data_IF_672001298773
#
_entry.id   IF_672001298773
#
_cell.length_a   1.000
_cell.length_b   1.000
_cell.length_c   1.000
_cell.angle_alpha   90.00
_cell.angle_beta   90.00
_cell.angle_gamma   90.00
#
_symmetry.space_group_name_H-M   'P 1'
#
loop_
_entity.id
_entity.type
_entity.pdbx_description
1 polymer ?
#
# COMPACT_ATOMS: atom_id res chain seq x y z
N UNK A 1 -31.33 -24.00 38.93
CA UNK A 1 -29.78 -23.97 37.98
C UNK A 1 -30.95 -23.63 36.34
N UNK A 2 -31.16 -22.28 36.09
CA UNK A 2 -31.44 -22.13 34.53
C UNK A 2 -30.68 -22.65 33.52
N UNK A 3 -30.92 -23.66 32.85
CA UNK A 3 -30.03 -24.25 31.88
C UNK A 3 -29.61 -22.84 31.01
N UNK A 4 -28.62 -22.50 30.15
CA UNK A 4 -28.50 -22.08 29.16
C UNK A 4 -28.98 -22.84 27.64
N UNK A 5 -30.36 -22.64 27.00
CA UNK A 5 -30.00 -23.09 25.76
C UNK A 5 -29.59 -22.90 24.66
N UNK A 6 -28.96 -23.55 23.75
CA UNK A 6 -28.33 -22.80 23.04
C UNK A 6 -29.34 -22.27 21.67
N UNK A 7 -28.70 -21.20 21.27
CA UNK A 7 -29.55 -20.09 20.28
C UNK A 7 -29.19 -20.63 18.47
N UNK A 8 -30.06 -21.62 18.51
CA UNK A 8 -30.45 -22.27 17.03
C UNK A 8 -30.62 -21.49 15.85
N UNK A 9 -29.84 -20.52 15.39
CA UNK A 9 -29.87 -19.92 14.23
C UNK A 9 -29.81 -20.92 13.06
N UNK A 10 -31.56 -20.70 12.02
CA UNK A 10 -31.18 -21.41 11.29
C UNK A 10 -30.29 -21.60 10.03
N UNK A 11 -29.59 -20.20 9.75
CA UNK A 11 -28.52 -20.19 9.08
C UNK A 11 -27.32 -19.41 9.81
N UNK A 12 -26.03 -19.64 9.50
CA UNK A 12 -24.61 -18.47 10.02
C UNK A 12 -24.81 -17.38 8.80
N UNK A 13 -24.97 -16.49 9.28
CA UNK A 13 -24.65 -14.98 8.23
C UNK A 13 -23.46 -15.01 7.30
N UNK A 14 -22.56 -15.84 7.59
CA UNK A 14 -21.30 -16.39 6.91
C UNK A 14 -21.99 -17.31 5.42
N UNK A 15 -23.05 -18.20 6.01
CA UNK A 15 -23.46 -19.05 4.92
C UNK A 15 -24.11 -18.17 3.43
N UNK A 16 -24.88 -17.02 3.48
CA UNK A 16 -25.54 -16.24 2.86
C UNK A 16 -24.43 -15.32 2.18
N UNK A 17 -23.07 -15.39 2.48
CA UNK A 17 -22.07 -14.25 1.81
C UNK A 17 -20.94 -14.97 0.83
N UNK A 18 -20.57 -16.48 0.89
CA UNK A 18 -20.08 -17.14 -0.20
C UNK A 18 -20.92 -17.86 -0.98
N UNK A 19 -21.12 -16.74 -1.81
CA UNK A 19 -21.60 -17.11 -3.15
C UNK A 19 -22.63 -16.35 -4.00
N UNK A 20 -22.53 -15.43 -2.98
CA UNK A 20 -23.92 -14.36 -4.18
C UNK A 20 -23.32 -13.48 -4.64
N UNK A 21 -23.70 -13.33 -5.79
CA UNK A 21 -22.78 -12.43 -6.93
C UNK A 21 -23.72 -11.28 -6.99
N UNK A 22 -22.21 -10.32 -6.21
CA UNK A 22 -22.23 -9.18 -5.64
C UNK A 22 -22.64 -8.09 -6.99
N UNK A 23 -24.15 -7.03 -6.46
CA UNK A 23 -24.52 -6.10 -7.88
C UNK A 23 -24.49 -4.93 -6.69
N UNK A 24 -24.37 -3.90 -7.60
CA UNK A 24 -24.52 -2.60 -7.02
C UNK A 24 -23.02 -2.21 -6.15
N UNK A 25 -23.68 -0.98 -5.29
CA UNK A 25 -22.31 -0.45 -4.27
C UNK A 25 -21.40 -1.51 -3.81
N UNK A 26 -21.74 -2.72 -3.56
CA UNK A 26 -20.86 -3.73 -2.86
C UNK A 26 -20.04 -4.27 -3.93
N UNK A 27 -19.89 -4.68 -5.47
CA UNK A 27 -19.21 -4.81 -5.92
C UNK A 27 -18.46 -3.63 -6.30
N UNK A 28 -18.99 -2.45 -6.53
CA UNK A 28 -17.97 -1.40 -7.31
C UNK A 28 -17.09 -1.26 -6.05
N UNK A 29 -17.38 -0.89 -4.63
CA UNK A 29 -16.35 -1.00 -3.55
C UNK A 29 -15.31 -2.27 -3.77
N UNK A 30 -16.13 -3.63 -3.37
CA UNK A 30 -15.27 -4.76 -3.91
C UNK A 30 -13.59 -4.57 -4.98
N UNK A 31 -14.44 -4.23 -6.36
CA UNK A 31 -13.40 -4.28 -7.21
C UNK A 31 -12.41 -3.29 -7.50
N UNK A 32 -12.67 -1.59 -6.78
CA UNK A 32 -11.81 -0.51 -6.34
C UNK A 32 -11.01 -1.27 -4.76
N UNK A 33 -11.24 -2.36 -3.94
CA UNK A 33 -10.32 -2.58 -2.76
C UNK A 33 -9.39 -3.83 -4.05
N UNK A 34 -9.81 -4.47 -4.90
CA UNK A 34 -8.74 -5.41 -5.58
C UNK A 34 -7.73 -4.05 -6.48
N UNK A 35 -8.10 -3.04 -7.09
CA UNK A 35 -7.88 -2.58 -7.66
C UNK A 35 -6.42 -1.64 -6.67
N UNK A 36 -6.75 -1.24 -5.76
CA UNK A 36 -6.20 -0.52 -4.82
C UNK A 36 -4.85 -1.69 -4.18
N UNK A 37 -5.49 -2.91 -4.00
CA UNK A 37 -4.24 -3.76 -4.06
C UNK A 37 -3.24 -4.27 -4.65
N UNK A 38 -3.99 -4.19 -6.05
CA UNK A 38 -2.94 -4.68 -7.34
C UNK A 38 -1.87 -3.14 -7.55
N UNK A 39 -2.28 -2.08 -7.36
CA UNK A 39 -1.93 -1.25 -7.56
C UNK A 39 -0.57 -0.95 -6.47
N UNK A 40 -1.35 -2.05 -5.56
CA UNK A 40 0.19 -1.64 -4.45
C UNK A 40 1.20 -2.43 -4.33
N UNK A 41 0.79 -3.71 -5.03
CA UNK A 41 1.96 -5.02 -5.63
C UNK A 41 2.90 -4.00 -6.62
N UNK A 42 2.10 -3.13 -7.56
CA UNK A 42 3.45 -2.99 -8.45
C UNK A 42 4.33 -1.74 -7.70
N UNK A 43 3.73 -1.28 -6.64
CA UNK A 43 4.60 -0.38 -5.63
C UNK A 43 5.40 -1.42 -4.81
N UNK A 44 5.17 -2.60 -4.69
CA UNK A 44 6.01 -3.52 -4.00
C UNK A 44 7.15 -3.90 -4.81
N UNK A 45 6.81 -4.72 -5.98
CA UNK A 45 7.46 -4.53 -7.61
C UNK A 45 8.92 -3.56 -7.96
N UNK A 46 8.59 -2.11 -7.85
CA UNK A 46 9.28 -1.15 -8.07
C UNK A 46 10.26 -0.82 -6.55
N UNK A 47 9.76 -1.51 -5.25
CA UNK A 47 10.81 -1.13 -4.16
C UNK A 47 11.49 -1.86 -3.96
N UNK A 48 11.47 -3.07 -4.54
CA UNK A 48 12.43 -4.65 -4.59
C UNK A 48 13.44 -4.37 -5.86
N UNK A 49 12.95 -3.55 -6.99
CA UNK A 49 14.10 -3.15 -8.06
C UNK A 49 14.76 -1.92 -7.50
N UNK A 50 14.08 -1.29 -6.54
CA UNK A 50 15.14 -0.23 -6.13
C UNK A 50 15.95 -0.51 -4.79
N UNK A 51 15.75 -1.15 -4.32
CA UNK A 51 16.24 -1.81 -2.88
C UNK A 51 18.40 -2.44 -3.92
N UNK A 52 17.73 -2.92 -5.21
CA UNK A 52 19.18 -3.73 -5.59
C UNK A 52 19.57 -2.34 -6.08
N UNK A 53 19.15 -1.31 -7.22
CA UNK A 53 20.04 -0.35 -7.08
C UNK A 53 20.71 0.91 -6.08
N UNK A 54 19.65 0.63 -4.72
CA UNK A 54 20.84 1.49 -3.50
C UNK A 54 21.77 0.78 -2.72
N UNK A 55 21.23 -0.23 -2.89
CA UNK A 55 22.31 -1.44 -2.33
C UNK A 55 23.68 -1.39 -3.66
N UNK A 56 24.22 -1.41 -4.61
CA UNK A 56 25.00 -1.26 -5.35
C UNK A 56 25.22 0.27 -5.13
N UNK A 57 24.96 0.65 -5.18
CA UNK A 57 25.03 3.04 -5.35
C UNK A 57 26.10 2.70 -3.50
N UNK A 58 25.58 2.09 -2.82
CA UNK A 58 26.39 1.97 -1.28
C UNK A 58 27.45 1.32 -1.30
N UNK A 59 27.76 0.35 -2.22
CA UNK A 59 28.89 -0.21 -2.29
C UNK A 59 29.71 0.28 -2.86
N UNK A 60 29.38 1.09 -4.13
CA UNK A 60 30.48 1.98 -5.02
C UNK A 60 30.65 2.89 -3.92
N UNK A 61 29.64 3.72 -3.49
CA UNK A 61 30.08 5.05 -2.66
C UNK A 61 31.23 4.48 -0.81
N UNK A 62 30.50 3.18 -0.54
CA UNK A 62 32.19 3.05 0.47
C UNK A 62 32.95 2.22 -0.24
N UNK A 63 33.39 1.86 -0.99
CA UNK A 63 34.54 1.86 -2.09
C UNK A 63 35.67 3.15 -2.32
N UNK A 64 34.93 4.35 -3.01
CA UNK A 64 35.10 5.33 -3.26
C UNK A 64 34.16 6.48 -3.00
N UNK A 65 34.42 6.66 -1.28
CA UNK A 65 33.31 7.76 -1.73
C UNK A 65 33.65 9.34 -1.82
N UNK A 66 34.35 9.79 -2.44
CA UNK A 66 35.08 10.69 -3.26
C UNK A 66 34.42 11.18 -4.55
N UNK A 67 34.50 10.54 -5.07
CA UNK A 67 34.39 10.56 -6.83
C UNK A 67 33.23 9.82 -7.20
N UNK A 68 32.33 10.72 -8.30
CA UNK A 68 31.44 10.95 -8.84
C UNK A 68 31.53 9.89 -9.90
N UNK A 69 30.93 8.37 -10.27
CA UNK A 69 31.44 7.63 -11.33
C UNK A 69 30.25 7.85 -12.29
N UNK A 70 30.36 7.82 -13.64
CA UNK A 70 29.73 7.30 -14.68
C UNK A 70 28.25 6.25 -14.54
N UNK A 71 29.08 4.79 -13.81
CA UNK A 71 28.41 3.87 -13.35
C UNK A 71 27.31 4.52 -11.56
N UNK A 72 27.91 5.56 -10.99
CA UNK A 72 26.87 6.27 -10.42
C UNK A 72 26.03 7.19 -10.78
N UNK A 73 26.07 7.67 -11.53
CA UNK A 73 25.38 8.36 -12.82
C UNK A 73 23.77 7.87 -13.38
N UNK A 74 24.43 6.34 -14.30
CA UNK A 74 23.66 5.17 -14.67
C UNK A 74 22.64 4.62 -13.16
N UNK A 75 22.97 4.61 -11.80
CA UNK A 75 22.42 3.77 -10.82
C UNK A 75 21.40 5.30 -10.84
N UNK A 76 21.80 6.30 -10.35
CA UNK A 76 21.25 7.36 -9.76
C UNK A 76 20.28 7.71 -10.72
N UNK A 77 20.10 7.95 -11.84
CA UNK A 77 19.04 8.06 -13.30
C UNK A 77 18.59 6.67 -13.00
N UNK A 78 18.29 5.27 -12.78
CA UNK A 78 17.49 4.44 -13.14
C UNK A 78 17.04 4.52 -11.99
N UNK A 79 17.53 4.46 -10.38
CA UNK A 79 16.56 5.12 -9.15
C UNK A 79 15.58 6.28 -9.72
N UNK A 80 16.00 7.34 -10.18
CA UNK A 80 15.33 8.60 -10.37
C UNK A 80 14.01 7.90 -10.85
N UNK A 81 14.06 6.98 -12.44
CA UNK A 81 13.08 6.57 -12.86
C UNK A 81 12.06 5.59 -12.33
N UNK A 82 12.79 4.91 -11.48
CA UNK A 82 12.03 4.16 -9.98
C UNK A 82 11.29 5.09 -9.48
N UNK A 83 11.32 6.07 -8.98
CA UNK A 83 10.51 7.78 -7.85
C UNK A 83 9.60 7.62 -9.01
N UNK A 84 10.01 8.60 -10.55
CA UNK A 84 8.86 8.58 -10.97
C UNK A 84 7.61 7.76 -11.32
N UNK A 85 7.86 6.00 -11.40
CA UNK A 85 7.06 5.54 -11.22
C UNK A 85 6.44 4.93 -9.77
N UNK A 86 7.00 5.05 -9.22
CA UNK A 86 6.14 5.51 -7.40
C UNK A 86 5.01 6.18 -7.96
N UNK A 87 5.60 7.65 -8.15
CA UNK A 87 4.35 9.11 -8.35
C UNK A 87 3.51 8.44 -9.03
N UNK A 88 3.26 7.90 -10.10
CA UNK A 88 2.45 7.38 -11.08
C UNK A 88 1.43 6.25 -10.70
N UNK A 89 1.91 5.39 -9.91
CA UNK A 89 1.59 4.49 -8.77
C UNK A 89 0.58 5.16 -7.88
N UNK A 90 1.31 6.08 -6.86
CA UNK A 90 0.41 7.02 -5.87
C UNK A 90 -0.89 7.80 -7.02
N UNK A 91 -0.76 8.34 -8.46
CA UNK A 91 -1.85 9.07 -8.40
C UNK A 91 -2.83 7.44 -8.92
N UNK A 92 -2.67 6.72 -9.51
CA UNK A 92 -3.77 5.46 -9.60
C UNK A 92 -4.24 5.12 -8.09
N UNK A 93 -3.28 5.48 -6.98
CA UNK A 93 -4.02 5.09 -5.62
C UNK A 93 -5.68 6.04 -5.60
N UNK A 94 -4.84 7.45 -6.06
CA UNK A 94 -5.92 8.72 -5.76
C UNK A 94 -6.79 8.71 -6.71
N UNK A 95 -6.83 8.12 -7.60
CA UNK A 95 -7.88 7.41 -8.91
C UNK A 95 -9.02 6.70 -7.82
N UNK A 96 -8.37 5.98 -7.16
CA UNK A 96 -8.91 4.49 -6.41
C UNK A 96 -9.93 5.47 -5.43
N UNK A 97 -9.36 6.16 -4.38
CA UNK A 97 -9.73 7.21 -3.35
C UNK A 97 -10.80 8.22 -3.89
N UNK A 98 -10.42 8.61 -5.01
CA UNK A 98 -11.74 9.91 -5.44
C UNK A 98 -12.77 8.92 -5.41
N UNK A 99 -12.89 7.69 -6.29
CA UNK A 99 -14.23 6.79 -6.77
C UNK A 99 -14.58 6.17 -5.40
N UNK A 100 -13.95 5.90 -4.52
CA UNK A 100 -14.63 5.81 -3.38
C UNK A 100 -15.31 6.58 -2.30
N UNK A 101 -14.44 7.87 -2.58
CA UNK A 101 -15.39 9.12 -1.87
C UNK A 101 -16.53 9.40 -2.87
N UNK A 102 -16.73 8.86 -4.06
CA UNK A 102 -17.97 8.89 -5.21
C UNK A 102 -18.74 8.06 -4.27
N UNK A 103 -18.35 6.66 -4.28
CA UNK A 103 -19.26 5.39 -4.02
C UNK A 103 -19.84 5.92 -2.48
N UNK A 104 -19.28 6.94 -1.29
CA UNK A 104 -19.73 6.95 -0.46
C UNK A 104 -20.80 8.25 -0.30
N UNK A 105 -20.79 8.84 -1.30
CA UNK A 105 -21.88 9.75 -1.75
C UNK A 105 -22.81 9.61 -1.95
N UNK A 106 -22.65 8.36 -2.72
CA UNK A 106 -24.34 7.27 -2.95
C UNK A 106 -24.83 6.65 -2.31
N UNK A 107 -23.75 6.21 -1.35
CA UNK A 107 -24.42 5.66 0.08
C UNK A 107 -24.85 6.32 1.03
N UNK A 108 -26.03 6.21 0.93
CA UNK A 108 -27.14 7.33 1.84
C UNK A 108 -27.34 6.01 3.11
N UNK A 109 -27.10 5.18 3.53
CA UNK A 109 -27.04 4.43 4.17
C UNK A 109 -25.91 4.68 4.98
N UNK A 110 -25.89 4.48 6.66
CA UNK A 110 -24.79 4.33 7.49
C UNK A 110 -24.41 2.82 7.55
N UNK A 111 -25.30 1.91 7.47
CA UNK A 111 -25.03 0.24 7.21
C UNK A 111 -23.86 -0.30 6.50
N UNK A 112 -23.33 -1.44 7.51
CA UNK A 112 -22.03 -2.17 7.00
C UNK A 112 -22.67 -2.26 5.42
N UNK A 113 -21.62 -2.34 4.07
CA UNK A 113 -22.21 -2.84 3.29
C UNK A 113 -21.64 -4.29 2.94
N UNK A 114 -20.10 -4.37 3.85
CA UNK A 114 -19.70 -5.73 3.99
C UNK A 114 -20.09 -6.67 5.21
N UNK A 115 -19.37 -7.15 6.27
CA UNK A 115 -19.47 -8.03 7.55
C UNK A 115 -19.40 -6.92 8.60
N UNK A 116 -18.61 -5.97 8.37
CA UNK A 116 -18.82 -4.51 9.23
C UNK A 116 -18.29 -3.40 8.92
N UNK A 117 -17.71 -3.60 7.17
CA UNK A 117 -17.40 -1.96 6.90
C UNK A 117 -18.51 -1.59 6.00
N UNK A 118 -18.75 -0.36 6.78
CA UNK A 118 -19.49 0.74 5.81
C UNK A 118 -18.59 1.26 4.60
N UNK A 119 -19.22 1.94 3.56
CA UNK A 119 -18.30 2.82 2.89
C UNK A 119 -17.59 3.71 3.55
N UNK A 120 -18.26 4.22 4.21
CA UNK A 120 -17.26 5.57 5.19
C UNK A 120 -15.89 5.10 5.65
N UNK A 121 -16.09 3.80 6.63
CA UNK A 121 -14.70 2.88 6.91
C UNK A 121 -13.81 2.84 5.93
N UNK A 122 -14.17 2.09 4.86
CA UNK A 122 -13.59 1.97 3.85
C UNK A 122 -12.82 3.14 3.10
N UNK A 123 -13.49 4.05 3.23
CA UNK A 123 -12.69 5.31 2.23
C UNK A 123 -11.67 5.55 3.51
N UNK A 124 -12.10 5.74 4.95
CA UNK A 124 -11.23 6.53 5.87
C UNK A 124 -9.88 5.44 5.59
N UNK A 125 -9.89 4.29 5.76
CA UNK A 125 -8.64 2.92 5.72
C UNK A 125 -7.96 3.46 3.90
N UNK A 126 -8.63 3.79 2.65
CA UNK A 126 -7.73 3.91 1.93
C UNK A 126 -7.56 4.74 1.67
N UNK A 127 -7.90 6.05 2.43
CA UNK A 127 -6.88 7.53 2.55
C UNK A 127 -5.74 7.64 3.72
N UNK A 128 -5.89 6.56 4.60
CA UNK A 128 -4.49 6.23 5.67
C UNK A 128 -3.53 5.51 4.90
N UNK A 129 -4.03 4.38 4.10
CA UNK A 129 -3.24 4.36 3.28
C UNK A 129 -2.60 5.02 1.95
N UNK A 130 -3.58 5.74 1.22
CA UNK A 130 -2.48 6.85 0.41
C UNK A 130 -1.76 7.91 0.59
N UNK A 131 -1.97 8.07 2.47
CA UNK A 131 -1.38 8.91 2.94
C UNK A 131 0.43 8.77 3.40
N UNK A 132 0.01 6.83 3.75
CA UNK A 132 1.39 6.14 3.97
C UNK A 132 2.24 6.53 2.76
N UNK A 133 1.86 5.76 1.94
CA UNK A 133 2.31 5.49 0.33
C UNK A 133 3.11 7.17 -0.14
N UNK A 134 2.08 8.17 0.00
CA UNK A 134 2.93 9.65 -0.58
C UNK A 134 4.12 10.22 0.94
N UNK A 135 3.90 9.80 1.92
CA UNK A 135 4.96 10.11 2.98
C UNK A 135 5.89 8.98 2.60
N UNK A 136 5.52 8.06 2.13
CA UNK A 136 7.10 7.11 1.89
C UNK A 136 7.55 7.23 0.40
N UNK A 137 6.74 8.00 -0.75
CA UNK A 137 7.50 8.86 -1.80
C UNK A 137 8.31 9.59 -1.14
N UNK A 138 7.76 10.27 -0.61
CA UNK A 138 9.00 11.86 -0.29
C UNK A 138 9.75 11.24 0.44
N UNK A 139 9.97 10.30 0.95
CA UNK A 139 11.59 9.63 1.46
C UNK A 139 12.32 9.10 0.31
N UNK A 140 11.72 8.16 -0.39
CA UNK A 140 12.06 8.07 -2.04
C UNK A 140 12.96 8.80 -2.64
N UNK A 141 12.33 9.98 -3.10
CA UNK A 141 12.56 11.18 -2.95
C UNK A 141 14.24 11.79 -3.06
N UNK A 142 14.09 12.28 -1.36
CA UNK A 142 15.27 12.33 -0.44
C UNK A 142 16.43 11.35 -0.78
N UNK A 143 15.83 10.20 -0.69
CA UNK A 143 16.47 9.22 -1.35
C UNK A 143 17.53 9.32 -2.54
N UNK A 144 16.97 9.30 -3.31
CA UNK A 144 17.52 9.43 -4.68
C UNK A 144 18.12 11.18 -4.84
N UNK A 145 17.95 11.72 -4.47
CA UNK A 145 18.33 13.32 -4.10
C UNK A 145 19.79 13.19 -3.81
N UNK A 146 19.74 11.98 -2.68
CA UNK A 146 21.18 12.39 -1.60
C UNK A 146 22.11 11.18 -1.61
N UNK A 147 21.97 10.09 -2.23
CA UNK A 147 22.75 8.79 -2.06
C UNK A 147 24.01 9.00 -2.58
N UNK A 148 23.84 9.38 -3.47
CA UNK A 148 25.20 9.27 -4.55
C UNK A 148 26.21 10.48 -3.98
N UNK A 149 25.55 11.48 -3.35
CA UNK A 149 26.34 12.59 -3.05
C UNK A 149 26.85 12.12 -1.37
N UNK A 150 26.55 11.17 -0.92
CA UNK A 150 26.93 10.71 0.90
C UNK A 150 28.73 10.85 0.41
N UNK A 151 29.16 11.54 1.82
CA UNK A 151 29.86 12.05 2.21
C UNK A 151 30.94 10.48 2.49
N UNK A 152 30.37 9.74 3.39
CA UNK A 152 31.31 8.25 3.90
C UNK A 152 30.20 7.40 3.79
N UNK A 153 30.45 6.24 3.78
CA UNK A 153 29.90 4.78 3.87
C UNK A 153 28.50 4.83 4.59
N UNK A 154 28.81 5.01 5.59
CA UNK A 154 27.61 4.94 7.17
C UNK A 154 26.41 6.01 6.52
N UNK A 155 26.74 6.88 5.98
CA UNK A 155 25.10 8.10 4.78
C UNK A 155 24.77 7.74 4.03
N UNK A 156 25.38 6.52 2.71
CA UNK A 156 25.16 5.80 1.93
C UNK A 156 24.31 4.37 1.83
N UNK A 157 24.62 3.76 3.55
CA UNK A 157 24.39 2.69 3.89
C UNK A 157 22.42 3.35 4.55
N UNK A 158 22.93 4.34 5.36
CA UNK A 158 21.32 5.03 6.09
C UNK A 158 20.31 4.69 4.68
N UNK A 159 21.12 5.73 3.50
CA UNK A 159 19.68 6.11 2.53
C UNK A 159 19.38 4.95 2.08
N UNK A 160 19.85 3.17 1.90
CA UNK A 160 19.79 2.50 1.37
C UNK A 160 18.96 1.38 2.11
N UNK A 161 19.27 1.95 3.95
CA UNK A 161 18.14 1.32 4.85
C UNK A 161 17.04 2.04 4.77
N UNK A 162 16.94 3.15 4.14
CA UNK A 162 15.50 3.68 4.36
C UNK A 162 14.61 3.96 2.98
N UNK A 163 15.14 3.20 2.31
CA UNK A 163 14.83 3.18 1.06
C UNK A 163 13.79 1.47 0.93
N UNK A 164 14.97 0.66 1.80
CA UNK A 164 14.38 -1.17 2.20
C UNK A 164 13.46 -1.02 3.04
N UNK A 165 13.61 -0.06 4.56
CA UNK A 165 12.84 -0.33 5.45
C UNK A 165 11.66 0.27 4.60
N UNK A 166 10.79 1.48 4.47
CA UNK A 166 9.73 2.17 4.20
C UNK A 166 8.50 2.26 5.21
N UNK A 167 9.42 3.07 6.13
CA UNK A 167 9.14 3.54 7.51
C UNK A 167 7.82 3.80 7.53
N UNK A 168 7.36 4.38 7.00
CA UNK A 168 5.57 5.49 6.62
C UNK A 168 5.01 3.97 6.45
N UNK A 169 5.17 3.47 5.99
CA UNK A 169 3.97 1.75 5.85
C UNK A 169 4.26 0.32 7.01
N UNK A 170 3.37 1.17 7.79
CA UNK A 170 3.47 0.52 9.20
C UNK A 170 2.69 -0.35 9.06
N UNK A 171 2.89 -1.32 10.35
CA UNK A 171 1.80 -2.24 10.18
C UNK A 171 0.58 -1.85 10.80
N UNK A 172 -0.15 -0.99 11.01
CA UNK A 172 -1.54 0.04 11.11
C UNK A 172 -1.81 -0.44 9.34
N UNK A 173 -0.85 0.47 8.38
CA UNK A 173 -1.54 0.23 7.24
C UNK A 173 -1.58 -0.96 6.41
N UNK A 174 -0.92 -1.75 7.05
CA UNK A 174 -0.92 -3.33 6.46
C UNK A 174 -2.40 -4.10 6.81
N UNK A 175 -2.32 -3.39 8.28
CA UNK A 175 -3.74 -3.73 8.97
C UNK A 175 -5.16 -3.61 8.27
N UNK A 176 -5.11 -2.56 8.03
CA UNK A 176 -6.28 -1.94 6.97
C UNK A 176 -6.32 -2.73 5.70
N UNK A 177 -4.95 -2.54 4.77
CA UNK A 177 -5.32 -3.00 3.54
C UNK A 177 -5.28 -4.83 3.97
N UNK A 178 -4.96 -5.42 4.73
CA UNK A 178 -5.88 -6.90 5.11
C UNK A 178 -7.43 -7.22 5.07
N UNK A 179 -7.68 -6.15 6.45
CA UNK A 179 -9.00 -5.54 6.48
C UNK A 179 -10.07 -5.42 5.32
N UNK A 180 -9.32 -4.51 4.82
CA UNK A 180 -10.66 -4.22 3.28
C UNK A 180 -10.21 -5.70 2.27
N UNK A 181 -8.97 -6.08 2.10
CA UNK A 181 -9.32 -7.80 1.59
C UNK A 181 -9.99 -8.43 2.16
N UNK A 182 -9.82 -8.89 3.50
CA UNK A 182 -10.65 -10.23 4.18
C UNK A 182 -12.47 -9.75 4.21
N UNK A 183 -12.51 -8.62 4.56
CA UNK A 183 -13.82 -8.47 4.36
C UNK A 183 -14.85 -8.16 3.11
N UNK A 184 -14.20 -7.66 1.74
CA UNK A 184 -14.40 -8.21 0.22
C UNK A 184 -14.55 -8.76 0.11
N UNK A 185 -13.42 -10.26 0.65
CA UNK A 185 -13.35 -11.42 0.08
C UNK A 185 -12.94 -11.62 -0.67
N UNK A 186 -11.53 -11.04 -0.86
CA UNK A 186 -10.25 -10.81 -1.62
C UNK A 186 -8.98 -12.21 -0.75
N UNK A 187 -9.37 -11.94 0.52
CA UNK A 187 -8.66 -13.16 1.75
C UNK A 187 -9.71 -13.75 2.14
N UNK A 188 -9.78 -15.12 2.78
CA UNK A 188 -9.88 -15.88 3.67
C UNK A 188 -9.57 -15.60 5.37
N UNK A 189 -10.58 -15.40 5.92
CA UNK A 189 -10.38 -15.45 7.19
C UNK A 189 -10.00 -16.58 7.72
N UNK A 190 -8.62 -17.14 8.29
CA UNK A 190 -7.57 -18.28 8.38
C UNK A 190 -8.23 -18.31 10.16
#
# INVERSE_FOLDING_TARGET
>A
MMGFSPVTVKESPVASSTGKNLTGNPRIARDIIADVYNTLQKWNDINIEGCKIVKEIAIIKGNNSKNYSDELEILTRELSKLVQKCSLVLEEISIYYDRMLALKKLDKEESPLFMSLSVDRMTKMIQVIQEAYLNELKNKRKVVENIAHSDCDNVAIFFAALWTYQIDLTSEVTTYLEALLTESGHRKIV
#
